data_IF_692531834440
#
_entry.id   IF_692531834440
#
_cell.length_a   1.000
_cell.length_b   1.000
_cell.length_c   1.000
_cell.angle_alpha   90.00
_cell.angle_beta   90.00
_cell.angle_gamma   90.00
#
_symmetry.space_group_name_H-M   'P 1'
#
loop_
_entity.id
_entity.type
_entity.pdbx_description
1 polymer ?
#
# COMPACT_ATOMS: atom_id res chain seq x y z
N UNK A 1 12.75 -5.59 23.22
CA UNK A 1 12.75 -5.35 21.62
C UNK A 1 11.44 -4.19 21.56
N UNK A 2 11.39 -3.18 21.29
CA UNK A 2 10.45 -2.19 20.39
C UNK A 2 10.57 -3.06 19.17
N UNK A 3 9.19 -3.21 18.80
CA UNK A 3 8.24 -3.98 17.31
C UNK A 3 7.96 -2.58 16.64
N UNK A 4 8.51 -2.65 15.28
CA UNK A 4 8.10 -1.40 14.94
C UNK A 4 6.66 -1.16 14.44
N UNK A 5 5.82 -0.71 14.25
CA UNK A 5 4.71 -0.56 13.53
C UNK A 5 4.98 -1.16 11.98
N UNK A 6 3.52 -1.95 11.58
CA UNK A 6 3.57 -2.89 10.83
C UNK A 6 2.42 -2.39 9.80
N UNK A 7 2.64 -2.15 8.12
CA UNK A 7 1.19 -1.86 7.35
C UNK A 7 1.26 -3.10 7.04
N UNK A 8 0.53 -4.22 6.59
CA UNK A 8 -0.11 -4.71 5.76
C UNK A 8 -1.02 -4.21 4.85
N UNK A 9 -0.37 -4.73 3.55
CA UNK A 9 -1.48 -3.85 2.19
C UNK A 9 -1.68 -5.14 1.33
N UNK A 10 -2.73 -5.69 1.54
CA UNK A 10 -3.21 -6.70 0.56
C UNK A 10 -4.02 -6.08 -0.57
N UNK A 11 -3.45 -6.81 -1.79
CA UNK A 11 -4.21 -6.56 -2.92
C UNK A 11 -4.25 -7.21 -4.04
N UNK A 12 -5.00 -6.82 -5.24
CA UNK A 12 -5.02 -8.02 -6.35
C UNK A 12 -4.01 -7.34 -7.05
N UNK A 13 -3.20 -8.35 -7.50
CA UNK A 13 -1.88 -7.53 -7.98
C UNK A 13 -1.74 -9.31 -9.40
N UNK A 14 -3.05 -9.75 -9.94
CA UNK A 14 -2.75 -11.12 -10.79
C UNK A 14 -2.68 -10.52 -12.12
N UNK A 15 -3.10 -9.37 -12.56
CA UNK A 15 -2.60 -8.87 -13.75
C UNK A 15 -1.33 -7.83 -13.95
N UNK A 16 -0.45 -7.87 -13.09
CA UNK A 16 0.65 -7.22 -13.01
C UNK A 16 1.80 -8.33 -13.07
N UNK A 17 2.86 -7.97 -13.99
CA UNK A 17 3.81 -9.12 -14.34
C UNK A 17 5.07 -8.09 -13.17
N UNK A 18 5.58 -9.01 -12.84
CA UNK A 18 6.37 -9.04 -11.58
C UNK A 18 7.13 -7.58 -11.62
N UNK A 19 7.68 -6.89 -12.41
CA UNK A 19 8.73 -5.89 -12.45
C UNK A 19 7.43 -4.84 -12.17
N UNK A 20 6.18 -4.90 -12.90
CA UNK A 20 5.23 -3.60 -12.75
C UNK A 20 4.25 -3.86 -10.89
N UNK A 21 4.96 -4.94 -10.73
CA UNK A 21 4.60 -5.14 -8.90
C UNK A 21 5.73 -4.60 -8.53
N UNK A 22 6.44 -5.12 -8.66
CA UNK A 22 7.79 -4.01 -7.81
C UNK A 22 7.76 -3.29 -7.70
N UNK A 23 7.69 -1.81 -9.16
CA UNK A 23 8.10 -0.84 -9.17
C UNK A 23 6.79 -0.13 -8.30
N UNK A 24 5.46 -0.76 -8.45
CA UNK A 24 3.96 -0.42 -7.60
C UNK A 24 4.71 -0.10 -6.08
N UNK A 25 5.10 -1.50 -5.92
CA UNK A 25 5.23 -1.80 -4.40
C UNK A 25 6.15 -1.04 -3.62
N UNK A 26 7.40 -0.79 -4.51
CA UNK A 26 8.27 0.42 -4.50
C UNK A 26 7.95 1.77 -4.27
N UNK A 27 7.09 2.67 -5.25
CA UNK A 27 6.52 3.39 -4.80
C UNK A 27 5.67 3.81 -3.55
N UNK A 28 4.62 2.67 -3.92
CA UNK A 28 3.98 2.59 -2.10
C UNK A 28 4.47 2.84 -0.80
N UNK A 29 5.91 2.08 -0.94
CA UNK A 29 6.69 1.55 0.44
C UNK A 29 7.45 3.54 0.78
N UNK A 30 7.59 4.06 -0.74
CA UNK A 30 8.53 5.48 -0.60
C UNK A 30 7.13 6.37 -0.40
N UNK A 31 5.63 6.19 -0.46
CA UNK A 31 4.88 7.11 0.26
C UNK A 31 4.46 6.78 1.86
N UNK A 32 4.62 5.67 1.82
CA UNK A 32 4.23 5.31 3.55
C UNK A 32 5.17 5.87 4.28
N UNK A 33 6.36 6.08 3.86
CA UNK A 33 7.94 6.49 4.67
C UNK A 33 7.63 7.46 5.01
N UNK A 34 7.02 8.50 3.79
CA UNK A 34 6.96 10.04 3.74
C UNK A 34 5.82 10.26 5.09
N UNK A 35 5.21 9.36 4.76
CA UNK A 35 3.72 10.16 5.48
C UNK A 35 3.99 9.16 6.91
N UNK A 36 4.39 8.60 7.29
CA UNK A 36 4.58 7.72 8.50
C UNK A 36 5.76 7.42 9.06
N UNK A 37 6.76 7.61 8.80
CA UNK A 37 8.24 7.42 8.58
C UNK A 37 8.52 6.33 9.14
N UNK A 38 9.30 5.65 10.07
CA UNK A 38 9.76 4.01 10.22
C UNK A 38 8.72 3.48 10.27
N UNK A 39 7.54 2.95 9.56
CA UNK A 39 6.76 1.69 9.37
C UNK A 39 7.48 0.77 8.50
N UNK A 40 7.30 -0.75 8.71
CA UNK A 40 7.50 -1.54 8.12
C UNK A 40 6.10 -1.89 7.32
N UNK A 41 6.69 -2.07 5.79
CA UNK A 41 5.33 -2.32 4.88
C UNK A 41 5.40 -3.49 4.38
N UNK A 42 4.20 -4.43 4.07
CA UNK A 42 4.44 -5.60 3.68
C UNK A 42 3.16 -6.01 2.78
N UNK A 43 3.56 -6.94 1.54
CA UNK A 43 2.54 -6.96 0.45
C UNK A 43 1.88 -8.51 0.56
N UNK A 44 0.73 -8.56 0.33
CA UNK A 44 0.41 -9.88 0.18
C UNK A 44 -0.64 -9.72 -1.14
N UNK A 45 -0.73 -10.46 -1.75
CA UNK A 45 -1.72 -11.19 -3.03
C UNK A 45 -3.03 -11.20 -2.25
N UNK A 46 -4.43 -10.52 -2.51
CA UNK A 46 -5.72 -11.16 -2.11
C UNK A 46 -6.17 -11.95 -2.97
N UNK A 47 -6.95 -13.42 -2.72
CA UNK A 47 -6.69 -14.44 -3.58
C UNK A 47 -8.51 -13.62 -4.57
N UNK A 48 -8.05 -13.94 -5.68
CA UNK A 48 -9.48 -13.06 -7.08
C UNK A 48 -10.54 -12.95 -6.41
N UNK A 49 -11.07 -13.37 -5.43
CA UNK A 49 -12.64 -13.08 -5.15
C UNK A 49 -12.65 -11.93 -4.57
N UNK A 50 -11.58 -10.82 -3.91
CA UNK A 50 -11.55 -10.03 -2.96
C UNK A 50 -11.02 -8.92 -4.34
N UNK A 51 -11.90 -7.94 -4.66
CA UNK A 51 -11.92 -6.47 -6.00
C UNK A 51 -11.19 -5.66 -4.92
N UNK A 52 -11.27 -5.41 -3.69
CA UNK A 52 -10.69 -4.23 -2.80
C UNK A 52 -9.25 -4.70 -2.24
N UNK A 53 -8.83 -3.65 -2.29
CA UNK A 53 -7.38 -3.04 -1.79
C UNK A 53 -7.64 -3.20 0.15
N UNK A 54 -6.96 -4.31 0.93
CA UNK A 54 -7.19 -4.26 2.51
C UNK A 54 -5.90 -3.89 2.75
N UNK A 55 -5.93 -2.76 4.14
CA UNK A 55 -5.07 -2.37 4.71
C UNK A 55 -5.26 -2.47 6.27
N UNK A 56 -4.21 -3.48 6.83
CA UNK A 56 -3.97 -3.38 8.45
C UNK A 56 -2.59 -2.92 8.76
N UNK A 57 -3.52 -2.51 10.03
CA UNK A 57 -2.28 -1.85 11.27
C UNK A 57 -2.10 -2.67 11.82
N UNK A 58 -0.67 -3.17 11.89
CA UNK A 58 -0.25 -4.35 13.58
C UNK A 58 0.66 -3.43 14.46
N UNK A 59 0.61 -3.38 15.17
CA UNK A 59 1.33 -3.11 16.41
C UNK A 59 1.18 -1.94 17.12
N UNK A 60 1.81 -0.74 17.72
CA UNK A 60 2.06 0.85 18.30
C UNK A 60 2.11 1.67 17.71
N UNK A 61 1.45 2.69 16.87
CA UNK A 61 1.29 3.70 15.98
C UNK A 61 1.42 4.80 17.22
N UNK A 62 2.31 6.07 16.84
CA UNK A 62 2.10 7.20 17.87
C UNK A 62 0.94 8.46 17.98
N UNK A 63 0.64 8.35 16.45
CA UNK A 63 -0.76 8.77 15.81
C UNK A 63 -1.91 8.15 16.31
N UNK A 64 -2.86 9.07 16.03
CA UNK A 64 -4.41 8.58 16.43
C UNK A 64 -4.70 8.19 15.65
N UNK A 65 -5.17 6.52 15.60
CA UNK A 65 -6.23 5.79 13.90
C UNK A 65 -7.00 6.22 13.04
N UNK A 66 -7.45 8.01 13.59
CA UNK A 66 -8.02 8.46 12.47
C UNK A 66 -7.18 8.96 11.25
N UNK A 67 -6.32 9.70 12.04
CA UNK A 67 -5.06 10.33 11.03
C UNK A 67 -4.73 9.42 10.10
N UNK A 68 -4.52 8.53 10.84
CA UNK A 68 -3.83 7.47 9.99
C UNK A 68 -4.30 6.55 9.07
N UNK A 69 -5.50 6.57 9.31
CA UNK A 69 -7.05 6.05 8.05
C UNK A 69 -6.96 6.86 7.12
N UNK A 70 -7.22 8.30 7.72
CA UNK A 70 -7.34 9.43 6.55
C UNK A 70 -6.09 9.51 5.25
N UNK A 71 -4.95 9.69 6.27
CA UNK A 71 -3.54 9.52 5.27
C UNK A 71 -3.64 7.80 4.47
N UNK A 72 -4.37 7.14 4.76
CA UNK A 72 -4.14 6.03 4.16
C UNK A 72 -5.10 5.46 2.84
N UNK A 73 -6.11 6.35 3.04
CA UNK A 73 -7.43 6.43 2.39
C UNK A 73 -6.61 7.28 1.11
N UNK A 74 -6.02 8.67 1.38
CA UNK A 74 -5.46 9.73 0.73
C UNK A 74 -4.13 8.65 -0.66
N UNK A 75 -3.44 8.44 0.46
CA UNK A 75 -2.29 7.94 -0.39
C UNK A 75 -2.80 6.41 -1.51
N UNK A 76 -3.70 5.72 -1.05
CA UNK A 76 -4.05 4.23 -1.49
C UNK A 76 -5.13 5.48 -2.96
N UNK A 77 -5.87 6.70 -2.81
CA UNK A 77 -6.04 6.88 -4.03
C UNK A 77 -5.34 7.29 -4.85
N UNK A 78 -4.15 8.14 -4.61
CA UNK A 78 -3.33 8.49 -5.31
C UNK A 78 -2.62 7.36 -6.19
N UNK A 79 -2.28 6.57 -5.20
CA UNK A 79 -1.69 5.36 -5.60
C UNK A 79 -2.69 4.87 -7.21
N UNK A 80 -3.93 4.66 -6.75
CA UNK A 80 -4.55 3.99 -8.05
C UNK A 80 -4.87 4.69 -9.06
N UNK A 81 -4.69 5.97 -8.98
CA UNK A 81 -4.51 7.41 -10.26
C UNK A 81 -3.08 6.74 -10.92
N UNK A 82 -2.77 6.61 -9.82
CA UNK A 82 -0.47 6.20 -10.78
C UNK A 82 -1.16 4.97 -11.84
N UNK A 83 -1.21 3.80 -10.90
CA UNK A 83 -1.58 2.42 -11.49
C UNK A 83 -2.31 2.27 -13.25
N UNK A 84 -3.27 3.27 -12.80
CA UNK A 84 -4.23 2.90 -14.04
C UNK A 84 -3.55 4.52 -15.22
N UNK A 85 -2.44 5.06 -15.02
CA UNK A 85 -2.22 5.74 -15.62
C UNK A 85 -0.63 4.65 -16.52
N UNK A 86 -0.11 3.82 -16.17
CA UNK A 86 0.32 3.35 -16.11
C UNK A 86 0.11 1.88 -17.07
N UNK A 87 -0.89 1.47 -16.57
CA UNK A 87 -2.21 0.48 -18.11
C UNK A 87 -2.15 1.57 -19.28
N UNK A 88 -2.14 2.77 -19.39
CA UNK A 88 -2.74 3.54 -20.39
C UNK A 88 -1.70 4.00 -21.13
N UNK A 89 -0.48 3.57 -20.73
CA UNK A 89 1.10 4.08 -21.28
C UNK A 89 1.70 2.82 -21.92
N UNK A 90 0.39 1.84 -22.12
CA UNK A 90 1.13 0.22 -22.34
C UNK A 90 0.24 -0.27 -23.34
N UNK A 91 -1.00 0.70 -23.52
CA UNK A 91 -1.89 0.27 -25.06
C UNK A 91 -1.78 1.21 -25.92
#
# INVERSE_FOLDING_TARGET
MKFSPLLLVQYDCSALEPAQRAEAEEQLRGLVELVFGHVTVRFEELPGYLTRTQVRMLGRWDDPRMTVFDSLAALLSEWEVLARRSDHAAS
#
